data_IF_405436620205
#
_entry.id   IF_405436620205
#
_cell.length_a   1.000
_cell.length_b   1.000
_cell.length_c   1.000
_cell.angle_alpha   90.00
_cell.angle_beta   90.00
_cell.angle_gamma   90.00
#
_symmetry.space_group_name_H-M   'P 1'
#
loop_
_entity.id
_entity.type
_entity.pdbx_description
1 polymer ?
#
# COMPACT_ATOMS: atom_id res chain seq x y z
N UNK A 1 -15.61 -12.63 -4.56
CA UNK A 1 -16.53 -13.55 -4.74
C UNK A 1 -17.90 -13.20 -5.25
N UNK A 2 -19.43 -12.90 -4.72
CA UNK A 2 -20.45 -12.67 -4.75
C UNK A 2 -20.35 -11.57 -6.34
N UNK A 3 -19.45 -10.60 -6.45
CA UNK A 3 -19.36 -9.61 -7.71
C UNK A 3 -19.11 -10.21 -9.09
N UNK A 4 -18.25 -11.42 -8.58
CA UNK A 4 -17.60 -12.15 -9.87
C UNK A 4 -18.68 -12.83 -9.99
N UNK A 5 -19.61 -13.42 -9.13
CA UNK A 5 -20.43 -14.94 -9.29
C UNK A 5 -21.65 -13.78 -10.35
N UNK A 6 -21.71 -12.86 -9.97
CA UNK A 6 -23.11 -11.88 -10.64
C UNK A 6 -22.14 -11.67 -11.80
N UNK A 7 -21.09 -10.83 -12.42
CA UNK A 7 -20.27 -10.13 -13.75
C UNK A 7 -18.83 -10.87 -13.45
N UNK A 8 -18.69 -12.06 -14.42
CA UNK A 8 -17.55 -12.92 -14.37
C UNK A 8 -15.98 -11.80 -14.96
N UNK A 9 -16.59 -10.91 -15.76
CA UNK A 9 -15.50 -9.91 -16.49
C UNK A 9 -15.54 -8.75 -15.23
N UNK A 10 -16.02 -8.65 -14.20
CA UNK A 10 -15.18 -7.43 -12.96
C UNK A 10 -14.21 -7.40 -12.41
N UNK A 11 -13.01 -6.37 -12.62
CA UNK A 11 -12.61 -6.31 -11.93
C UNK A 11 -12.01 -5.04 -10.90
N UNK A 12 -11.93 -5.61 -9.64
CA UNK A 12 -11.28 -4.74 -8.65
C UNK A 12 -10.15 -4.26 -8.64
N UNK A 13 -10.57 -2.62 -8.68
CA UNK A 13 -9.44 -1.91 -8.52
C UNK A 13 -9.27 -0.83 -7.37
N UNK A 14 -8.00 -0.99 -6.91
CA UNK A 14 -8.20 0.29 -5.36
C UNK A 14 -6.84 1.21 -5.99
N UNK A 15 -7.00 2.25 -5.33
CA UNK A 15 -6.10 3.63 -5.38
C UNK A 15 -5.66 3.99 -3.99
N UNK A 16 -4.42 4.05 -4.05
CA UNK A 16 -3.21 4.42 -2.83
C UNK A 16 -2.51 5.72 -3.28
N UNK A 17 -1.83 6.59 -2.68
CA UNK A 17 -1.13 7.36 -2.79
C UNK A 17 0.27 6.88 -2.61
N UNK A 18 1.22 7.14 -4.07
CA UNK A 18 2.30 6.49 -3.91
C UNK A 18 3.66 7.48 -3.00
N UNK A 19 3.76 7.37 -1.89
CA UNK A 19 4.71 8.50 -0.83
C UNK A 19 6.15 8.53 -1.26
N UNK A 20 7.11 8.91 -1.46
CA UNK A 20 8.73 8.48 -0.70
C UNK A 20 8.79 9.35 0.23
N UNK A 21 9.72 8.57 1.33
CA UNK A 21 9.39 9.16 2.64
C UNK A 21 11.27 8.68 2.45
N UNK A 22 11.95 9.95 2.62
CA UNK A 22 13.11 10.06 2.98
C UNK A 22 13.92 9.64 4.44
N UNK A 23 14.77 9.33 4.47
CA UNK A 23 15.49 9.26 6.28
C UNK A 23 16.28 10.91 6.24
N UNK A 24 16.03 11.25 7.46
CA UNK A 24 16.73 12.79 7.52
C UNK A 24 18.09 12.85 7.73
N UNK A 25 19.08 11.58 7.80
CA UNK A 25 20.07 11.28 8.20
C UNK A 25 20.42 9.87 7.63
N UNK A 26 21.87 9.65 7.23
CA UNK A 26 22.71 8.49 6.85
C UNK A 26 22.53 7.25 8.30
N UNK A 27 21.99 7.63 9.47
CA UNK A 27 22.11 6.15 10.20
C UNK A 27 21.37 5.37 9.90
N UNK A 28 21.48 3.91 10.38
CA UNK A 28 20.83 3.03 9.94
C UNK A 28 19.15 2.66 10.47
N UNK A 29 19.51 3.83 11.98
CA UNK A 29 18.04 3.89 12.62
C UNK A 29 17.25 4.56 11.99
N UNK A 30 17.41 5.45 11.28
CA UNK A 30 16.52 6.83 10.85
C UNK A 30 16.32 6.13 9.47
N UNK A 31 17.11 5.65 8.64
CA UNK A 31 16.79 4.57 7.62
C UNK A 31 15.83 3.50 7.51
N UNK A 32 15.33 3.14 8.42
CA UNK A 32 14.57 1.64 8.80
C UNK A 32 13.24 2.14 9.58
N UNK A 33 13.14 3.45 10.16
CA UNK A 33 12.46 4.33 10.57
C UNK A 33 11.52 5.00 9.25
N UNK A 34 12.31 5.49 8.32
CA UNK A 34 11.76 5.86 7.29
C UNK A 34 11.16 5.01 6.46
N UNK A 35 11.91 3.87 6.21
CA UNK A 35 11.43 2.78 5.69
C UNK A 35 10.01 2.02 5.72
N UNK A 36 10.08 1.85 7.36
CA UNK A 36 8.91 1.54 7.55
C UNK A 36 8.06 2.23 7.50
N UNK A 37 7.39 3.41 7.43
CA UNK A 37 6.66 4.32 7.26
C UNK A 37 6.06 4.51 5.89
N UNK A 38 7.42 4.43 4.70
CA UNK A 38 6.97 3.75 3.58
C UNK A 38 6.69 2.62 3.20
N UNK A 39 6.80 2.00 3.91
CA UNK A 39 6.01 0.32 3.45
C UNK A 39 4.86 0.13 3.99
N UNK A 40 4.49 1.20 4.90
CA UNK A 40 2.77 0.68 6.12
C UNK A 40 2.17 1.58 5.04
N UNK A 41 2.15 2.65 3.76
CA UNK A 41 1.46 2.83 3.00
C UNK A 41 0.83 1.62 2.45
N UNK A 42 1.38 -0.03 2.52
CA UNK A 42 0.54 -0.71 1.42
C UNK A 42 0.16 -1.63 2.55
N UNK A 43 -0.34 -1.25 3.50
CA UNK A 43 -0.91 -2.20 4.39
C UNK A 43 -2.09 -2.95 4.67
N UNK A 44 -3.19 -1.94 3.62
CA UNK A 44 -4.11 -1.56 2.81
C UNK A 44 -4.13 -3.22 1.59
N UNK A 45 -3.20 -3.04 1.10
CA UNK A 45 -3.35 -4.14 0.19
C UNK A 45 -2.45 -5.42 0.79
N UNK A 46 -1.75 -5.45 1.52
CA UNK A 46 -0.89 -6.63 1.56
C UNK A 46 -2.61 -7.05 2.89
N UNK A 47 -3.25 -6.65 3.41
CA UNK A 47 -4.27 -7.13 4.16
C UNK A 47 -5.18 -7.25 3.21
N UNK A 48 -5.49 -6.85 2.13
CA UNK A 48 -6.46 -7.06 0.94
C UNK A 48 -6.08 -8.81 0.05
N UNK A 49 -4.74 -8.72 -0.18
CA UNK A 49 -4.50 -9.77 -0.79
C UNK A 49 -4.46 -10.87 0.32
N UNK A 50 -4.15 -10.62 1.49
CA UNK A 50 -4.59 -12.28 2.51
C UNK A 50 -2.66 -12.16 3.16
N UNK A 51 -2.01 -11.18 2.68
CA UNK A 51 -0.48 -11.27 3.20
C UNK A 51 -0.50 -10.54 4.61
N UNK A 52 -1.06 -10.12 4.82
CA UNK A 52 -0.89 -9.73 6.31
C UNK A 52 -2.62 -9.49 7.12
N UNK A 53 -2.23 -10.18 8.11
CA UNK A 53 -3.72 -10.62 8.95
C UNK A 53 -5.19 -11.49 8.00
N UNK A 54 -3.94 -12.44 7.36
CA UNK A 54 -5.17 -13.61 6.64
C UNK A 54 -6.51 -13.87 7.42
N UNK A 55 -6.41 -13.80 8.70
CA UNK A 55 -7.98 -14.37 9.58
C UNK A 55 -8.85 -13.30 8.86
N UNK A 56 -9.15 -12.16 8.45
CA UNK A 56 -9.32 -11.25 8.10
C UNK A 56 -10.43 -11.46 6.73
N UNK A 57 -9.52 -12.68 6.06
CA UNK A 57 -9.96 -13.17 4.88
C UNK A 57 -9.83 -12.10 3.51
N UNK A 58 -8.69 -11.75 3.46
CA UNK A 58 -7.80 -11.08 2.40
C UNK A 58 -7.71 -12.17 1.49
N UNK A 59 -7.94 -12.26 -0.23
CA UNK A 59 -7.70 -13.45 -1.12
C UNK A 59 -6.41 -12.51 -2.16
N UNK A 60 -5.51 -12.88 -2.99
CA UNK A 60 -4.82 -12.10 -4.17
C UNK A 60 -6.00 -11.86 -4.97
N UNK A 61 -7.38 -12.85 -5.26
CA UNK A 61 -8.42 -12.26 -6.10
C UNK A 61 -9.60 -11.25 -5.43
N UNK A 62 -9.26 -10.34 -4.67
CA UNK A 62 -9.74 -9.25 -4.32
C UNK A 62 -8.94 -8.05 -4.66
N UNK A 63 -7.58 -8.38 -5.40
CA UNK A 63 -7.21 -6.76 -6.17
C UNK A 63 -6.65 -7.16 -7.51
N UNK A 64 -7.24 -6.71 -8.79
CA UNK A 64 -7.08 -7.13 -10.08
C UNK A 64 -5.86 -5.56 -10.65
N UNK A 65 -6.22 -4.41 -10.20
CA UNK A 65 -5.13 -3.56 -10.41
C UNK A 65 -5.05 -2.53 -9.55
N UNK A 66 -4.19 -2.18 -9.10
CA UNK A 66 -3.46 -0.73 -8.08
C UNK A 66 -3.16 -0.01 -9.32
N UNK A 67 -3.93 1.50 -8.37
CA UNK A 67 -3.75 2.37 -9.04
C UNK A 67 -2.81 3.37 -8.06
N UNK A 68 -2.13 3.86 -8.55
CA UNK A 68 -1.24 5.01 -7.33
C UNK A 68 -1.21 6.07 -8.04
N UNK A 69 -1.78 7.08 -6.89
CA UNK A 69 -1.95 8.77 -6.99
C UNK A 69 -0.44 8.97 -6.73
N UNK A 70 0.22 9.97 -7.88
CA UNK A 70 1.67 10.68 -7.38
C UNK A 70 1.45 12.08 -7.73
N UNK A 71 1.74 12.68 -6.63
CA UNK A 71 1.39 14.38 -6.61
C UNK A 71 3.20 14.76 -6.15
N UNK A 72 3.83 16.35 -6.88
CA UNK A 72 5.17 17.09 -6.38
C UNK A 72 5.30 16.89 -5.13
N UNK A 73 3.99 17.20 -4.39
CA UNK A 73 4.72 17.04 -2.64
C UNK A 73 4.44 15.86 -1.84
N UNK A 74 4.11 14.52 -2.67
CA UNK A 74 4.26 13.07 -1.96
C UNK A 74 6.00 12.72 -1.45
N UNK A 75 6.85 13.62 -1.22
CA UNK A 75 7.72 13.42 -1.25
C UNK A 75 8.22 13.93 0.15
N UNK A 76 8.22 13.05 1.27
CA UNK A 76 8.31 13.53 3.28
C UNK A 76 9.92 13.08 3.25
N UNK A 77 10.17 13.67 4.38
CA UNK A 77 11.12 13.05 5.10
C UNK A 77 10.58 12.34 5.98
N UNK A 78 11.26 11.19 6.65
CA UNK A 78 10.49 10.80 8.47
C UNK A 78 10.07 12.10 8.89
N UNK A 79 9.00 12.22 9.69
CA UNK A 79 8.26 13.26 10.56
C UNK A 79 8.17 14.69 9.94
N UNK A 80 7.35 14.40 8.37
CA UNK A 80 7.19 15.81 7.71
C UNK A 80 8.32 16.09 7.16
N UNK A 81 8.16 17.66 6.34
CA UNK A 81 9.10 17.87 5.45
C UNK A 81 10.10 18.32 6.30
#
# INVERSE_FOLDING_TARGET
KAMRDAEPDCRFIWAEPLIHVAPRDRSRAEQRRAENVRQGQFEAYDMLTGRAEPELGGSEDCVDVIGLNFYPHNQWYFRGP
#
